data_IF_698243201441
#
_entry.id   IF_698243201441
#
_cell.length_a   1.000
_cell.length_b   1.000
_cell.length_c   1.000
_cell.angle_alpha   90.00
_cell.angle_beta   90.00
_cell.angle_gamma   90.00
#
_symmetry.space_group_name_H-M   'P 1'
#
loop_
_entity.id
_entity.type
_entity.pdbx_description
1 polymer ?
#
# COMPACT_ATOMS: atom_id res chain seq x y z
N UNK A 1 9.67 14.06 -2.18
CA UNK A 1 8.38 14.85 -1.73
C UNK A 1 7.46 14.31 -2.27
N UNK A 2 7.43 15.31 -3.44
CA UNK A 2 5.70 15.49 -4.41
C UNK A 2 5.45 13.82 -4.46
N UNK A 3 6.42 13.13 -5.06
CA UNK A 3 6.06 11.95 -5.18
C UNK A 3 5.55 11.34 -4.50
N UNK A 4 6.38 10.98 -3.25
CA UNK A 4 5.61 10.28 -1.81
C UNK A 4 4.70 11.01 -1.07
N UNK A 5 4.19 12.48 -1.56
CA UNK A 5 2.95 12.85 -1.42
C UNK A 5 1.97 12.48 -2.06
N UNK A 6 2.19 12.27 -3.35
CA UNK A 6 1.47 11.12 -4.11
C UNK A 6 0.40 10.12 -4.41
N UNK A 7 1.95 9.17 -3.76
CA UNK A 7 1.30 7.73 -2.97
C UNK A 7 0.73 7.90 -1.58
N UNK A 8 0.59 8.43 -1.47
CA UNK A 8 0.13 8.52 0.06
C UNK A 8 -1.22 8.85 -0.31
N UNK A 9 -1.96 10.14 -1.01
CA UNK A 9 -2.73 10.56 -1.27
C UNK A 9 -4.10 9.15 -2.25
N UNK A 10 -3.03 8.54 -3.33
CA UNK A 10 -3.38 7.02 -4.11
C UNK A 10 -4.00 6.26 -2.87
N UNK A 11 -2.80 6.00 -1.76
CA UNK A 11 -3.46 5.32 -1.11
C UNK A 11 -4.23 4.93 0.00
N UNK A 12 -4.30 6.70 0.14
CA UNK A 12 -5.65 7.17 1.09
C UNK A 12 -6.76 7.44 0.65
N UNK A 13 -6.91 7.64 -0.86
CA UNK A 13 -8.24 7.08 -1.37
C UNK A 13 -8.42 5.71 -1.84
N UNK A 14 -7.65 4.68 -2.07
CA UNK A 14 -7.93 3.50 -1.83
C UNK A 14 -8.63 3.03 -0.48
N UNK A 15 -7.94 3.75 0.05
CA UNK A 15 -8.31 2.76 1.81
C UNK A 15 -9.91 3.67 2.28
N UNK A 16 -10.07 4.60 1.68
CA UNK A 16 -11.47 5.18 1.81
C UNK A 16 -12.57 4.87 1.23
N UNK A 17 -12.46 4.36 -0.20
CA UNK A 17 -13.04 3.58 -1.25
C UNK A 17 -13.39 2.19 -0.70
N UNK A 18 -12.34 1.40 -0.06
CA UNK A 18 -12.51 -0.24 0.18
C UNK A 18 -13.08 -0.56 1.22
N UNK A 19 -12.87 0.80 2.63
CA UNK A 19 -13.89 1.08 3.42
C UNK A 19 -15.10 1.49 3.51
N UNK A 20 -15.44 2.38 2.51
CA UNK A 20 -16.70 2.66 1.89
C UNK A 20 -17.80 1.49 1.47
N UNK A 21 -16.86 0.74 0.84
CA UNK A 21 -17.25 -0.61 -0.28
C UNK A 21 -18.02 -1.83 1.49
N UNK A 22 -17.02 -1.71 1.71
CA UNK A 22 -17.12 -2.93 2.97
C UNK A 22 -18.49 -2.33 3.76
N UNK A 23 -18.62 -1.03 4.13
CA UNK A 23 -19.84 -0.73 4.77
C UNK A 23 -20.95 -0.83 3.81
N UNK A 24 -20.83 -0.22 2.30
CA UNK A 24 -22.26 -0.46 1.65
C UNK A 24 -22.23 -2.24 1.51
N UNK A 25 -21.56 -3.05 1.20
CA UNK A 25 -21.74 -4.59 1.15
C UNK A 25 -22.41 -5.08 1.99
N UNK A 26 -22.14 -4.51 3.40
CA UNK A 26 -22.04 -4.80 4.37
C UNK A 26 -21.45 -6.29 4.88
N UNK A 27 -20.09 -6.07 4.79
CA UNK A 27 -19.36 -7.41 4.89
C UNK A 27 -18.89 -7.74 5.99
N UNK A 28 -18.86 -9.17 6.31
CA UNK A 28 -19.14 -9.77 7.62
C UNK A 28 -17.90 -9.39 8.06
N UNK A 29 -17.41 -10.10 9.41
CA UNK A 29 -16.39 -9.39 10.50
C UNK A 29 -15.25 -10.20 10.02
N UNK A 30 -15.27 -11.58 9.51
CA UNK A 30 -14.20 -12.16 9.11
C UNK A 30 -13.60 -11.87 7.70
N UNK A 31 -13.99 -11.19 7.04
CA UNK A 31 -13.71 -10.48 5.96
C UNK A 31 -13.12 -8.83 6.09
N UNK A 32 -13.75 -8.16 7.30
CA UNK A 32 -13.49 -6.94 7.91
C UNK A 32 -11.60 -7.04 8.26
N UNK A 33 -11.52 -8.22 9.33
CA UNK A 33 -10.33 -8.50 9.50
C UNK A 33 -9.12 -8.80 7.95
N UNK A 34 -9.96 -9.38 7.30
CA UNK A 34 -8.75 -9.09 5.88
C UNK A 34 -8.66 -8.10 5.33
N UNK A 35 -9.59 -7.65 5.32
CA UNK A 35 -9.71 -6.00 5.02
C UNK A 35 -8.59 -5.16 5.67
N UNK A 36 -8.94 -4.98 6.63
CA UNK A 36 -7.94 -4.32 7.74
C UNK A 36 -6.25 -4.55 7.64
N UNK A 37 -5.92 -6.22 7.76
CA UNK A 37 -4.99 -6.25 7.41
C UNK A 37 -4.20 -6.05 6.27
N UNK A 38 -5.26 -6.05 5.03
CA UNK A 38 -4.42 -5.53 3.80
C UNK A 38 -4.26 -4.30 3.88
N UNK A 39 -4.91 -2.89 4.45
CA UNK A 39 -4.58 -1.86 4.65
C UNK A 39 -3.59 -1.21 5.63
N UNK A 40 -3.45 -2.20 6.65
CA UNK A 40 -2.29 -1.70 7.56
C UNK A 40 -1.11 -2.30 6.67
N UNK A 41 -0.98 -3.27 5.90
CA UNK A 41 0.03 -3.70 5.09
C UNK A 41 0.70 -2.72 3.71
N UNK A 42 -0.33 -2.42 3.33
CA UNK A 42 0.16 -1.21 2.29
C UNK A 42 0.36 0.02 3.10
N UNK A 43 -0.03 0.32 3.98
CA UNK A 43 0.20 1.84 4.50
C UNK A 43 1.73 1.57 5.39
N UNK A 44 1.78 0.17 5.93
CA UNK A 44 3.54 -0.18 6.67
C UNK A 44 4.25 0.19 5.66
N UNK A 45 4.16 -0.68 4.34
CA UNK A 45 5.27 -0.89 3.06
C UNK A 45 5.39 0.31 2.89
N UNK A 46 4.28 1.67 2.73
CA UNK A 46 4.77 2.68 2.25
C UNK A 46 5.56 3.47 3.08
N UNK A 47 5.11 3.79 4.60
CA UNK A 47 5.88 4.53 5.44
C UNK A 47 7.35 3.61 5.54
N UNK A 48 7.71 2.69 5.35
CA UNK A 48 9.32 1.80 5.85
C UNK A 48 9.70 2.68 4.07
N UNK A 49 8.97 2.86 3.16
CA UNK A 49 9.64 3.10 1.33
C UNK A 49 10.18 4.61 2.28
N UNK A 50 8.91 5.02 2.44
CA UNK A 50 9.13 6.64 2.77
C UNK A 50 10.28 7.02 3.59
N UNK A 51 10.54 6.31 5.08
CA UNK A 51 11.59 6.55 5.82
C UNK A 51 12.66 6.13 5.08
N UNK A 52 12.87 5.27 4.44
CA UNK A 52 14.14 4.61 3.48
C UNK A 52 14.76 5.65 2.91
N UNK A 53 13.71 6.25 1.79
CA UNK A 53 14.06 7.25 0.71
C UNK A 53 14.75 8.40 1.57
N UNK A 54 14.04 8.88 2.71
CA UNK A 54 14.87 9.89 3.00
C UNK A 54 16.14 9.45 3.82
N UNK A 55 16.31 8.61 4.41
CA UNK A 55 17.66 7.98 4.90
C UNK A 55 18.98 8.19 3.96
N UNK A 56 18.20 7.43 2.85
CA UNK A 56 18.67 7.75 1.52
C UNK A 56 19.21 8.93 0.97
N UNK A 57 18.29 9.74 1.08
CA UNK A 57 18.97 11.30 0.74
C UNK A 57 19.56 12.18 1.50
N UNK A 58 19.76 11.65 3.14
CA UNK A 58 20.62 12.78 3.90
C UNK A 58 21.40 11.22 3.73
N UNK A 59 21.83 10.68 3.88
CA UNK A 59 23.54 9.75 3.91
C UNK A 59 24.12 9.86 3.13
N UNK A 60 23.61 10.14 1.72
CA UNK A 60 23.49 9.68 0.25
C UNK A 60 23.45 10.52 -0.90
N UNK A 61 23.52 11.66 -0.42
CA UNK A 61 23.03 12.91 -1.58
C UNK A 61 23.07 12.68 -2.66
N UNK A 62 24.58 12.21 -3.11
CA UNK A 62 25.18 11.66 -4.41
C UNK A 62 24.83 10.71 -5.19
N UNK A 63 24.59 10.56 -6.49
CA UNK A 63 24.18 9.21 -7.20
C UNK A 63 25.43 8.08 -6.96
N UNK A 64 24.86 6.94 -6.37
CA UNK A 64 25.68 5.49 -6.12
C UNK A 64 24.62 4.27 -6.23
N UNK A 65 25.23 3.59 -7.00
CA UNK A 65 24.83 2.37 -7.82
C UNK A 65 23.42 1.29 -6.82
N UNK A 66 24.74 1.21 -5.85
CA UNK A 66 23.95 0.26 -4.68
C UNK A 66 22.67 1.27 -3.75
N UNK A 67 22.89 2.19 -3.56
CA UNK A 67 21.63 3.41 -2.90
C UNK A 67 20.54 3.21 -4.03
N UNK A 68 20.63 3.10 -5.18
CA UNK A 68 19.65 3.12 -6.27
C UNK A 68 19.19 1.85 -6.46
N UNK A 69 19.56 0.77 -6.12
CA UNK A 69 19.02 -0.43 -5.87
C UNK A 69 18.56 -1.04 -4.62
N UNK A 70 19.11 -0.10 -3.94
CA UNK A 70 18.16 -0.25 -2.36
C UNK A 70 17.23 0.00 -2.49
N UNK A 71 17.07 1.30 -2.94
CA UNK A 71 15.59 2.28 -3.41
C UNK A 71 14.70 1.73 -3.97
N UNK A 72 15.15 0.86 -5.08
CA UNK A 72 14.28 0.01 -6.14
C UNK A 72 13.56 -0.93 -5.46
N UNK A 73 14.55 -1.31 -4.49
CA UNK A 73 14.10 -2.98 -4.06
C UNK A 73 12.82 -2.26 -2.56
N UNK A 74 13.31 -1.18 -1.90
CA UNK A 74 12.02 -0.17 -1.31
C UNK A 74 11.10 -0.34 -2.10
N UNK A 75 11.06 0.00 -3.12
CA UNK A 75 9.81 0.39 -4.12
C UNK A 75 8.48 -0.91 -4.06
N UNK A 76 9.73 -2.02 -4.83
CA UNK A 76 8.87 -3.28 -4.71
C UNK A 76 8.69 -3.76 -3.62
N UNK A 77 8.44 -4.00 -2.55
CA UNK A 77 8.58 -3.92 -1.69
C UNK A 77 6.96 -2.94 -1.24
N UNK A 78 7.01 -1.93 -1.36
CA UNK A 78 5.07 -1.07 -1.71
C UNK A 78 4.66 -2.28 -2.80
N UNK A 79 4.93 -2.52 -4.10
CA UNK A 79 4.13 -3.15 -5.42
C UNK A 79 3.86 -4.25 -4.79
N UNK A 80 4.54 -4.71 -4.18
CA UNK A 80 4.09 -6.12 -3.38
C UNK A 80 3.20 -6.16 -2.46
N UNK A 81 3.30 -5.65 -1.48
CA UNK A 81 2.20 -5.36 -0.90
C UNK A 81 0.78 -4.84 -1.32
N UNK A 82 0.94 -3.55 -2.09
CA UNK A 82 -0.32 -3.33 -3.04
C UNK A 82 -0.53 -4.61 -3.87
N UNK A 83 -0.26 -5.43 -4.64
CA UNK A 83 -1.17 -6.33 -5.39
C UNK A 83 -1.26 -7.54 -4.65
N UNK A 84 -0.90 -7.71 -3.14
CA UNK A 84 -1.29 -8.58 -2.14
C UNK A 84 -2.40 -8.03 -1.50
N UNK A 85 -2.76 -6.80 -1.38
CA UNK A 85 -3.82 -6.22 -1.07
C UNK A 85 -4.93 -6.10 -2.17
N UNK A 86 -4.38 -5.62 -3.37
CA UNK A 86 -5.19 -5.72 -4.07
C UNK A 86 -6.02 -7.71 -4.58
N UNK A 87 -5.14 -8.84 -4.65
CA UNK A 87 -5.85 -9.69 -4.41
C UNK A 87 -6.95 -10.08 -3.23
N UNK A 88 -6.42 -9.55 -2.33
CA UNK A 88 -7.44 -9.50 -0.76
C UNK A 88 -8.72 -8.98 -1.51
N UNK A 89 -8.53 -7.46 -1.67
CA UNK A 89 -9.89 -6.66 -1.96
C UNK A 89 -10.65 -7.62 -3.11
N UNK A 90 -10.24 -8.09 -3.98
CA UNK A 90 -10.99 -8.69 -4.97
C UNK A 90 -11.71 -9.78 -4.51
N UNK A 91 -11.15 -11.04 -3.41
CA UNK A 91 -11.50 -12.14 -2.93
C UNK A 91 -12.74 -12.07 -2.24
N UNK A 92 -12.63 -10.57 -1.74
CA UNK A 92 -13.63 -9.82 -0.82
C UNK A 92 -14.78 -9.46 -1.29
N UNK A 93 -14.39 -8.65 -2.39
CA UNK A 93 -15.75 -7.86 -3.33
C UNK A 93 -16.43 -8.25 -4.39
N UNK A 94 -15.19 -9.63 -5.18
CA UNK A 94 -15.77 -9.82 -6.27
C UNK A 94 -16.89 -10.61 -6.06
N UNK A 95 -17.00 -11.81 -4.49
CA UNK A 95 -18.42 -12.81 -4.70
C UNK A 95 -19.46 -11.50 -4.33
N UNK A 96 -19.40 -10.06 -3.74
CA UNK A 96 -20.51 -9.27 -3.40
C UNK A 96 -21.19 -8.59 -4.61
N UNK A 97 -20.30 -8.54 -5.99
CA UNK A 97 -20.48 -7.73 -6.76
C UNK A 97 -21.24 -8.78 -7.71
N UNK A 98 -21.01 -9.80 -8.01
CA UNK A 98 -21.46 -11.24 -8.85
C UNK A 98 -21.69 -12.33 -8.20
N UNK A 99 -23.18 -12.16 -7.12
CA UNK A 99 -23.39 -12.92 -6.25
C UNK A 99 -23.98 -14.76 -6.46
#
# INVERSE_FOLDING_TARGET
MLRTQHNAWIHLAATLTVVGAGFWFAIPRDEWLWLIAAIVMVWTAEALNTAFELLCDVASPEFHPLVKQAKDVAAAAVLIAALGAAAIGALIFVPHLFP
#
